data_IF_903043550772
#
_entry.id   IF_903043550772
#
_cell.length_a   1.000
_cell.length_b   1.000
_cell.length_c   1.000
_cell.angle_alpha   90.00
_cell.angle_beta   90.00
_cell.angle_gamma   90.00
#
_symmetry.space_group_name_H-M   'P 1'
#
loop_
_entity.id
_entity.type
_entity.pdbx_description
1 polymer ?
#
# COMPACT_ATOMS: atom_id res chain seq x y z
N UNK A 1 10.71 42.54 -14.79
CA UNK A 1 10.21 41.45 -13.63
C UNK A 1 10.77 40.07 -14.02
N UNK A 2 11.38 40.26 -12.54
CA UNK A 2 12.47 38.88 -12.15
C UNK A 2 11.13 37.67 -12.42
N UNK A 3 10.97 36.85 -13.33
CA UNK A 3 10.49 35.29 -13.36
C UNK A 3 11.37 34.42 -12.08
N UNK A 4 10.49 34.73 -11.01
CA UNK A 4 11.19 33.39 -9.53
C UNK A 4 10.83 32.02 -10.71
N UNK A 5 11.35 31.59 -10.44
CA UNK A 5 12.04 29.67 -10.85
C UNK A 5 11.02 29.59 -9.62
N UNK A 6 9.97 28.36 -9.92
CA UNK A 6 9.46 27.77 -8.77
C UNK A 6 10.38 26.51 -8.74
N UNK A 7 10.69 26.98 -7.60
CA UNK A 7 11.32 25.38 -6.24
C UNK A 7 10.94 24.44 -7.10
N UNK A 8 11.80 23.58 -7.27
CA UNK A 8 10.94 22.21 -7.46
C UNK A 8 9.91 21.10 -6.10
N UNK A 9 9.43 20.61 -6.75
CA UNK A 9 8.66 19.78 -5.66
C UNK A 9 9.51 18.80 -5.07
N UNK A 10 9.36 18.57 -3.81
CA UNK A 10 10.61 17.54 -3.08
C UNK A 10 9.57 16.10 -3.40
N UNK A 11 10.67 14.92 -3.71
CA UNK A 11 9.37 14.24 -3.99
C UNK A 11 9.78 13.11 -2.52
N UNK A 12 10.44 13.39 -1.42
CA UNK A 12 10.84 12.95 -0.79
C UNK A 12 10.90 13.91 1.03
N UNK A 13 10.09 13.63 1.54
CA UNK A 13 10.11 14.36 2.38
C UNK A 13 10.08 13.25 4.12
N UNK A 14 10.39 14.26 5.23
CA UNK A 14 10.84 13.55 6.66
C UNK A 14 9.14 13.63 7.40
N UNK A 15 8.33 12.94 8.52
CA UNK A 15 7.60 13.12 8.94
C UNK A 15 8.19 14.25 10.23
N UNK A 16 6.90 14.87 10.98
CA UNK A 16 7.42 15.34 11.97
C UNK A 16 6.36 15.47 12.93
N UNK A 17 7.08 15.39 13.86
CA UNK A 17 5.16 15.15 15.53
C UNK A 17 4.28 16.53 14.79
N UNK A 18 3.43 15.95 14.73
CA UNK A 18 2.36 16.84 15.02
C UNK A 18 1.96 17.16 13.05
N UNK A 19 2.97 16.30 12.35
CA UNK A 19 2.85 16.77 10.90
C UNK A 19 2.98 14.75 10.25
N UNK A 20 2.21 13.92 10.23
CA UNK A 20 2.61 12.72 9.38
C UNK A 20 2.90 13.06 8.40
N UNK A 21 2.26 14.24 7.13
CA UNK A 21 2.71 14.33 5.96
C UNK A 21 3.92 14.82 5.84
N UNK A 22 4.58 15.13 6.68
CA UNK A 22 6.23 16.38 6.60
C UNK A 22 6.02 17.59 6.31
N UNK A 23 4.41 17.80 5.74
CA UNK A 23 4.10 19.14 5.79
C UNK A 23 2.59 19.78 6.42
N UNK A 24 2.60 20.87 6.31
CA UNK A 24 0.91 21.06 6.77
C UNK A 24 0.11 20.36 5.51
N UNK A 25 -1.55 19.75 6.18
CA UNK A 25 -2.47 19.26 4.97
C UNK A 25 -2.66 20.00 3.81
N UNK A 26 -3.13 21.04 4.04
CA UNK A 26 -3.65 21.89 2.92
C UNK A 26 -2.07 22.44 1.99
N UNK A 27 -0.95 21.74 2.42
CA UNK A 27 0.26 21.94 1.47
C UNK A 27 0.43 20.82 0.47
N UNK A 28 0.07 19.47 1.46
CA UNK A 28 0.24 18.45 0.98
C UNK A 28 -1.22 18.60 -0.26
N UNK A 29 -2.54 18.78 0.26
CA UNK A 29 -3.52 18.75 -0.93
C UNK A 29 -3.61 19.63 -2.30
N UNK A 30 -2.50 20.69 -1.83
CA UNK A 30 -2.43 21.75 -2.70
C UNK A 30 -1.51 21.19 -3.85
N UNK A 31 -0.53 20.41 -3.38
CA UNK A 31 0.63 20.47 -4.27
C UNK A 31 0.62 18.89 -4.77
N UNK A 32 0.36 17.92 -4.01
CA UNK A 32 1.15 16.50 -4.50
C UNK A 32 -0.63 15.96 -4.20
N UNK A 33 -1.37 16.06 -3.73
CA UNK A 33 -2.48 15.24 -4.41
C UNK A 33 -2.95 15.15 -5.65
N UNK A 34 -3.57 14.24 -6.01
CA UNK A 34 -3.93 14.12 -7.57
C UNK A 34 -2.94 14.75 -8.47
N UNK A 35 -1.78 14.99 -7.78
CA UNK A 35 -0.61 15.79 -9.18
C UNK A 35 0.50 15.08 -9.12
N UNK A 36 1.54 14.58 -7.65
CA UNK A 36 2.48 14.21 -7.98
C UNK A 36 2.75 13.10 -6.92
N UNK A 37 3.59 12.29 -6.93
CA UNK A 37 4.45 11.20 -6.19
C UNK A 37 4.94 11.57 -5.09
N UNK A 38 4.63 11.57 -3.83
CA UNK A 38 5.45 11.72 -2.64
C UNK A 38 6.13 11.13 -1.31
N UNK A 39 6.87 10.48 -1.75
CA UNK A 39 7.78 9.45 -0.27
C UNK A 39 7.69 10.37 0.77
N UNK A 40 7.20 9.82 1.97
CA UNK A 40 7.26 10.57 3.64
C UNK A 40 7.65 9.38 4.54
N UNK A 41 8.50 10.09 4.75
CA UNK A 41 9.84 8.87 5.78
C UNK A 41 9.00 8.95 7.19
N UNK A 42 9.24 8.30 7.77
CA UNK A 42 8.57 8.31 9.62
C UNK A 42 7.81 8.70 9.12
N UNK A 43 6.59 8.37 8.80
CA UNK A 43 5.34 8.77 8.98
C UNK A 43 4.50 8.50 10.38
N UNK A 44 4.53 7.68 10.59
CA UNK A 44 4.12 6.81 11.96
C UNK A 44 5.72 6.82 12.22
N UNK A 45 5.58 7.23 13.73
CA UNK A 45 6.34 7.10 14.66
C UNK A 45 6.24 5.61 15.54
N UNK A 46 7.15 4.73 15.76
CA UNK A 46 7.00 3.28 15.92
C UNK A 46 6.05 2.55 15.48
N UNK A 47 5.49 2.58 14.26
CA UNK A 47 4.81 2.11 13.72
C UNK A 47 4.88 0.12 13.48
N UNK A 48 3.74 -0.34 14.32
CA UNK A 48 4.18 -1.57 14.04
C UNK A 48 2.71 -2.19 13.29
N UNK A 49 2.87 -3.35 12.37
CA UNK A 49 1.79 -4.17 11.93
C UNK A 49 0.85 -4.34 12.69
N UNK A 50 -0.73 -4.10 12.59
CA UNK A 50 -1.77 -4.73 13.65
C UNK A 50 -2.17 -6.32 13.29
N UNK A 51 -1.87 -6.93 12.19
CA UNK A 51 -1.31 -7.89 11.68
C UNK A 51 -0.28 -8.87 11.06
N UNK A 52 0.14 -10.05 11.80
CA UNK A 52 1.29 -10.90 11.02
C UNK A 52 0.38 -11.40 9.50
N UNK A 53 1.76 -11.86 8.59
CA UNK A 53 1.95 -12.35 7.36
C UNK A 53 0.84 -13.99 7.62
N UNK A 54 0.51 -14.34 9.15
CA UNK A 54 -0.39 -15.40 8.92
C UNK A 54 -1.89 -14.96 9.42
N UNK A 55 -1.70 -13.92 9.80
CA UNK A 55 -3.68 -13.73 10.06
C UNK A 55 -3.99 -13.43 8.63
N UNK A 56 -2.93 -12.50 8.20
CA UNK A 56 -3.63 -12.06 6.72
C UNK A 56 -3.94 -13.62 5.59
N UNK A 57 -2.84 -14.50 6.14
CA UNK A 57 -3.40 -15.51 5.16
C UNK A 57 -4.65 -16.70 5.80
N UNK A 58 -4.66 -16.40 7.01
CA UNK A 58 -6.09 -16.72 7.50
C UNK A 58 -7.15 -16.01 7.21
N UNK A 59 -7.15 -14.07 7.21
CA UNK A 59 -8.23 -13.83 6.41
C UNK A 59 -8.73 -14.20 5.06
N UNK A 60 -7.68 -14.64 4.46
CA UNK A 60 -7.70 -14.64 2.92
C UNK A 60 -8.21 -16.44 2.77
N UNK A 61 -8.15 -17.27 3.79
CA UNK A 61 -9.31 -18.04 4.15
C UNK A 61 -10.62 -18.55 4.10
N UNK A 62 -11.19 -16.83 4.36
CA UNK A 62 -12.62 -16.81 5.19
C UNK A 62 -13.53 -16.54 4.04
N UNK A 63 -15.19 -16.87 4.36
CA UNK A 63 -15.95 -16.70 3.37
C UNK A 63 -16.49 -15.45 3.54
N UNK A 64 -15.97 -14.58 2.36
CA UNK A 64 -17.02 -13.43 1.50
C UNK A 64 -15.70 -12.48 1.50
N UNK A 65 -14.26 -12.69 2.11
CA UNK A 65 -13.45 -12.26 1.96
C UNK A 65 -12.39 -11.93 0.24
N UNK A 66 -12.30 -10.86 0.23
CA UNK A 66 -11.63 -10.58 -1.56
C UNK A 66 -10.03 -10.74 -1.23
N UNK A 67 -9.48 -12.09 -1.14
CA UNK A 67 -8.21 -12.11 -1.89
C UNK A 67 -7.76 -12.24 -3.19
N UNK A 68 -6.24 -12.40 -2.89
CA UNK A 68 -5.67 -12.68 -4.36
C UNK A 68 -4.56 -13.09 -4.19
N UNK A 69 -3.81 -14.17 -4.89
CA UNK A 69 -2.41 -14.46 -4.86
C UNK A 69 -2.02 -14.60 -6.27
N UNK A 70 -0.83 -13.73 -6.66
CA UNK A 70 -0.05 -13.24 -7.26
C UNK A 70 0.84 -13.89 -7.12
N UNK A 71 1.22 -14.84 -8.69
CA UNK A 71 3.13 -15.19 -8.58
C UNK A 71 3.39 -14.97 -10.10
N UNK A 72 4.79 -14.98 -9.97
CA UNK A 72 5.36 -14.19 -11.02
C UNK A 72 6.75 -15.77 -11.56
N UNK A 73 6.29 -15.97 -12.63
CA UNK A 73 7.16 -17.05 -13.32
C UNK A 73 8.23 -16.05 -13.94
N UNK A 74 9.25 -15.59 -13.65
CA UNK A 74 10.49 -15.09 -14.08
C UNK A 74 11.25 -15.71 -15.12
N UNK A 75 11.55 -17.40 -15.53
CA UNK A 75 11.54 -17.79 -16.77
C UNK A 75 11.01 -17.55 -17.99
N UNK A 76 9.89 -17.49 -17.94
CA UNK A 76 8.41 -17.59 -18.95
C UNK A 76 7.95 -16.05 -18.47
N UNK A 77 8.10 -15.26 -17.79
CA UNK A 77 7.76 -13.89 -17.50
C UNK A 77 6.17 -14.33 -17.94
N UNK A 78 5.79 -15.25 -17.13
CA UNK A 78 4.13 -15.34 -16.57
C UNK A 78 3.65 -15.42 -15.56
N UNK A 79 2.52 -14.33 -15.88
CA UNK A 79 1.77 -14.45 -14.51
C UNK A 79 0.62 -15.48 -14.19
N UNK A 80 0.78 -15.56 -13.00
CA UNK A 80 -0.56 -16.64 -12.03
C UNK A 80 -1.30 -15.65 -11.58
N UNK A 81 -2.46 -15.58 -11.22
CA UNK A 81 -3.54 -15.06 -10.11
C UNK A 81 -4.77 -16.14 -10.17
N UNK A 82 -4.58 -16.31 -8.68
CA UNK A 82 -5.92 -17.10 -8.26
C UNK A 82 -6.38 -16.71 -7.10
N UNK A 83 -7.95 -16.63 -7.07
CA UNK A 83 -8.76 -15.73 -6.29
C UNK A 83 -8.96 -16.62 -4.65
N UNK A 84 -9.02 -16.37 -4.01
CA UNK A 84 -9.88 -16.64 -2.98
C UNK A 84 -11.40 -17.00 -2.69
N UNK A 85 -12.04 -17.66 -1.72
CA UNK A 85 -11.43 -18.02 -0.29
C UNK A 85 -10.41 -18.79 -0.80
N UNK A 86 -9.24 -18.88 -0.04
CA UNK A 86 -8.25 -20.23 0.20
C UNK A 86 -8.39 -21.34 0.82
N UNK A 87 -7.39 -22.23 1.30
CA UNK A 87 -7.19 -23.15 2.01
C UNK A 87 -6.10 -23.29 2.80
N UNK A 88 -5.83 -23.23 3.99
CA UNK A 88 -4.69 -23.30 4.90
C UNK A 88 -3.72 -24.17 4.21
N UNK A 89 -4.09 -24.82 3.49
CA UNK A 89 -3.27 -26.33 2.91
C UNK A 89 -2.49 -25.26 1.70
N UNK A 90 -3.35 -24.16 0.80
CA UNK A 90 -2.64 -23.27 -0.28
C UNK A 90 -1.12 -22.46 -0.22
N UNK A 91 -0.74 -22.38 1.71
CA UNK A 91 0.42 -21.62 1.84
C UNK A 91 1.72 -22.11 1.69
N UNK A 92 1.64 -23.54 2.89
CA UNK A 92 2.57 -23.98 3.07
C UNK A 92 3.58 -24.83 1.80
N UNK A 93 3.10 -24.36 0.70
CA UNK A 93 3.34 -25.38 -0.80
C UNK A 93 4.06 -24.15 -1.34
N UNK A 94 3.99 -22.74 -1.20
CA UNK A 94 4.40 -21.68 -1.87
C UNK A 94 5.99 -21.16 -1.93
N UNK A 95 6.60 -20.75 -3.03
CA UNK A 95 7.75 -21.09 -3.08
C UNK A 95 8.28 -19.56 -1.90
N UNK A 96 9.41 -19.66 -1.36
CA UNK A 96 10.37 -18.32 -0.98
C UNK A 96 9.96 -17.20 -1.49
N UNK A 97 9.87 -16.86 -2.34
CA UNK A 97 9.84 -15.84 -3.25
C UNK A 97 8.99 -15.51 -4.82
N UNK A 98 8.94 -14.58 -5.19
CA UNK A 98 8.05 -14.35 -6.43
C UNK A 98 6.76 -14.36 -6.60
N UNK A 99 6.00 -14.04 -5.15
CA UNK A 99 4.23 -14.06 -5.24
C UNK A 99 4.09 -13.55 -4.23
N UNK A 100 2.78 -12.85 -3.86
CA UNK A 100 2.00 -11.72 -3.46
C UNK A 100 1.10 -11.88 -3.39
N UNK A 101 0.46 -12.03 -1.82
CA UNK A 101 -0.90 -12.39 -1.45
C UNK A 101 -1.29 -10.41 -1.19
N UNK A 102 -2.91 -10.48 -2.12
CA UNK A 102 -3.21 -9.40 -1.65
C UNK A 102 -4.83 -9.76 -0.63
N UNK A 103 -5.38 -8.99 0.31
CA UNK A 103 -6.32 -8.91 0.89
C UNK A 103 -7.35 -7.41 0.89
N UNK A 104 -8.01 -7.64 0.43
CA UNK A 104 -8.95 -6.39 0.59
C UNK A 104 -10.30 -5.93 1.81
N UNK A 105 -10.44 -4.90 1.44
CA UNK A 105 -11.37 -4.69 2.33
C UNK A 105 -11.08 -4.85 4.19
N UNK A 106 -9.91 -5.04 4.10
CA UNK A 106 -9.37 -5.77 5.74
C UNK A 106 -9.69 -4.94 7.00
N UNK A 107 -9.90 -3.55 6.95
CA UNK A 107 -10.94 -2.50 7.27
C UNK A 107 -12.11 -3.07 8.22
N UNK A 108 -12.79 -4.08 7.51
CA UNK A 108 -14.29 -4.39 7.95
C UNK A 108 -14.22 -5.50 8.59
N UNK A 109 -12.67 -6.15 8.45
CA UNK A 109 -12.73 -7.49 9.08
C UNK A 109 -11.66 -7.49 10.76
N UNK A 110 -11.21 -6.48 10.96
CA UNK A 110 -10.05 -6.12 11.61
C UNK A 110 -10.09 -4.55 12.17
N UNK A 111 -10.22 -4.19 13.34
CA UNK A 111 -10.82 -3.16 14.45
C UNK A 111 -9.13 -2.08 14.49
N UNK A 112 -8.37 -3.05 14.27
CA UNK A 112 -7.26 -2.42 14.60
C UNK A 112 -6.41 -1.76 13.51
N UNK A 113 -6.49 -2.72 12.28
CA UNK A 113 -6.63 -1.86 10.59
C UNK A 113 -7.37 -1.02 10.59
N UNK A 114 -8.94 -0.89 11.03
CA UNK A 114 -9.86 -0.11 10.73
C UNK A 114 -9.38 1.18 11.27
N UNK A 115 -8.63 1.27 12.82
CA UNK A 115 -8.09 2.50 13.48
C UNK A 115 -6.77 3.31 12.39
N UNK A 116 -6.62 2.87 11.64
CA UNK A 116 -5.35 3.64 10.93
C UNK A 116 -6.47 4.60 10.14
N UNK A 117 -7.45 4.54 9.62
CA UNK A 117 -8.30 5.21 8.93
C UNK A 117 -8.11 6.15 10.06
N UNK A 118 -7.99 6.75 11.11
CA UNK A 118 -8.24 7.75 11.92
C UNK A 118 -7.01 8.82 12.01
N UNK A 119 -6.09 8.40 10.94
CA UNK A 119 -4.89 9.16 10.12
C UNK A 119 -5.22 9.65 9.40
N UNK A 120 -6.56 9.42 8.42
CA UNK A 120 -6.43 10.16 7.11
C UNK A 120 -7.69 10.75 7.46
N UNK A 121 -7.81 11.50 8.40
CA UNK A 121 -9.19 12.35 9.34
C UNK A 121 -9.06 13.74 7.94
N UNK A 122 -8.17 14.08 7.61
CA UNK A 122 -8.19 15.26 6.83
C UNK A 122 -8.91 14.76 5.26
N UNK A 123 -9.21 13.91 4.77
CA UNK A 123 -10.14 13.28 3.56
C UNK A 123 -10.97 13.22 4.37
N UNK A 124 -12.28 13.49 3.32
CA UNK A 124 -13.99 13.10 3.75
C UNK A 124 -14.09 11.50 3.70
N UNK A 125 -14.65 10.87 4.68
CA UNK A 125 -14.40 9.45 5.08
C UNK A 125 -14.93 8.79 3.52
N UNK A 126 -16.21 9.72 2.66
CA UNK A 126 -16.66 8.85 1.97
C UNK A 126 -15.71 9.01 0.61
N UNK A 127 -14.83 9.33 0.93
CA UNK A 127 -13.98 9.20 -0.80
C UNK A 127 -12.46 8.35 -0.16
N UNK A 128 -12.64 7.32 1.32
CA UNK A 128 -11.81 7.01 1.32
C UNK A 128 -12.27 5.13 1.08
N UNK A 129 -11.93 4.51 0.51
CA UNK A 129 -12.76 2.79 -0.02
C UNK A 129 -12.41 2.06 0.71
N UNK A 130 -11.35 1.49 1.15
CA UNK A 130 -11.01 0.25 2.00
C UNK A 130 -9.39 0.45 2.25
N UNK A 131 -8.92 -0.49 3.02
CA UNK A 131 -7.83 -0.88 3.57
C UNK A 131 -7.61 -2.42 2.56
N UNK A 132 -6.88 -2.20 1.95
CA UNK A 132 -5.88 -3.46 1.22
C UNK A 132 -4.32 -3.54 1.64
N UNK A 133 -4.38 -4.90 2.40
CA UNK A 133 -3.24 -5.26 3.00
C UNK A 133 -2.62 -6.01 1.75
N UNK A 134 -1.53 -6.02 1.62
CA UNK A 134 -0.76 -7.38 0.82
C UNK A 134 0.43 -7.51 1.96
N UNK A 135 0.62 -8.95 1.82
CA UNK A 135 2.62 -9.43 1.96
C UNK A 135 3.18 -9.84 0.29
N UNK A 136 4.49 -9.72 0.60
CA UNK A 136 5.38 -10.42 -0.52
C UNK A 136 6.45 -11.29 -0.29
N UNK A 137 6.50 -12.23 -0.63
CA UNK A 137 7.38 -13.17 -0.77
C UNK A 137 8.67 -11.95 -1.25
N UNK A 138 10.15 -12.47 -1.27
CA UNK A 138 11.10 -12.15 -1.90
C UNK A 138 10.92 -11.98 -3.43
N UNK A 139 11.39 -10.76 -4.23
CA UNK A 139 10.68 -10.35 -5.35
C UNK A 139 9.21 -10.51 -5.80
N UNK A 140 8.41 -10.73 -4.49
CA UNK A 140 6.78 -10.57 -4.96
C UNK A 140 6.75 -9.10 -5.16
N UNK A 141 5.34 -9.27 -6.79
CA UNK A 141 5.14 -7.99 -7.09
C UNK A 141 3.93 -8.36 -7.83
N UNK A 142 3.17 -7.41 -7.81
CA UNK A 142 1.64 -7.62 -8.85
C UNK A 142 1.58 -6.75 -10.30
N UNK A 143 2.94 -6.64 -10.70
CA UNK A 143 2.95 -6.24 -11.84
C UNK A 143 2.85 -4.54 -11.95
N UNK A 144 3.37 -4.50 -13.39
CA UNK A 144 3.15 -2.78 -13.80
C UNK A 144 1.79 -2.40 -13.92
N UNK A 145 1.47 -1.49 -13.06
CA UNK A 145 -0.13 -1.45 -13.05
C UNK A 145 -0.90 0.13 -13.35
N UNK A 146 -1.92 0.71 -13.74
CA UNK A 146 -2.52 1.62 -13.08
C UNK A 146 -3.55 1.69 -12.52
N UNK A 147 -3.51 2.67 -11.39
CA UNK A 147 -4.70 2.70 -10.13
C UNK A 147 -5.33 3.94 -10.75
N UNK A 148 -6.92 4.22 -10.85
CA UNK A 148 -7.58 5.21 -11.39
C UNK A 148 -7.86 6.19 -10.13
N UNK A 149 -7.19 5.78 -8.81
CA UNK A 149 -7.52 7.07 -7.48
C UNK A 149 -5.77 6.96 -6.86
N UNK A 150 -6.09 8.10 -6.27
CA UNK A 150 -4.89 8.38 -5.39
C UNK A 150 -4.99 7.14 -4.46
N UNK A 151 -3.73 6.54 -4.05
CA UNK A 151 -3.34 5.15 -2.88
C UNK A 151 -2.67 6.20 -2.14
N UNK A 152 -2.53 5.54 -0.78
CA UNK A 152 -1.28 5.86 0.43
C UNK A 152 -0.81 4.43 0.25
N UNK A 153 0.40 4.25 0.11
CA UNK A 153 1.31 3.00 0.34
C UNK A 153 2.03 3.32 1.91
N UNK A 154 1.28 2.32 2.92
CA UNK A 154 2.08 2.31 3.93
C UNK A 154 2.85 1.00 3.95
N UNK A 155 4.45 1.02 4.49
CA UNK A 155 5.09 0.15 4.53
C UNK A 155 5.21 -0.28 5.91
N UNK A 156 3.89 -1.67 6.36
CA UNK A 156 4.01 -1.83 7.66
C UNK A 156 5.19 -3.18 8.37
N UNK A 157 5.66 -3.84 7.28
CA UNK A 157 7.46 -4.43 7.65
C UNK A 157 8.18 -5.00 5.90
N UNK A 158 9.30 -5.07 6.85
CA UNK A 158 10.41 -5.24 5.60
C UNK A 158 10.69 -3.96 4.60
N UNK A 159 10.85 -4.50 3.73
CA UNK A 159 11.25 -2.63 2.26
C UNK A 159 10.61 -3.29 1.24
N UNK A 160 10.09 -2.25 0.12
CA UNK A 160 9.70 -2.54 -0.66
C UNK A 160 10.33 -1.11 -1.96
N UNK A 161 10.81 -1.71 -3.16
CA UNK A 161 11.12 -1.00 -4.25
C UNK A 161 10.41 -0.14 -5.19
N UNK A 162 9.40 0.71 -5.07
CA UNK A 162 8.58 1.03 -6.10
C UNK A 162 9.12 1.71 -6.96
N UNK A 163 8.41 1.45 -8.17
CA UNK A 163 9.35 2.47 -9.62
C UNK A 163 8.08 3.07 -10.30
N UNK A 164 7.70 4.08 -10.55
CA UNK A 164 6.73 4.98 -10.81
C UNK A 164 7.33 5.57 -12.45
N UNK A 165 6.70 5.46 -12.94
CA UNK A 165 6.64 6.00 -14.32
C UNK A 165 5.95 7.15 -14.29
N UNK A 166 6.28 8.48 -14.81
CA UNK A 166 6.15 9.73 -14.49
C UNK A 166 5.96 10.58 -16.17
N UNK A 167 5.82 9.17 -16.49
CA UNK A 167 5.55 9.91 -18.32
C UNK A 167 4.04 10.14 -18.36
N UNK A 168 3.95 11.38 -18.33
CA UNK A 168 1.98 11.31 -19.09
C UNK A 168 1.86 11.71 -20.14
#
# INVERSE_FOLDING_TARGET
MAVRKATPLAIEVQARPGQPLGMPVERFLRNYWHKHPLLIRNAFADFASPLQPEDLAGLACEDGVLARLISHDRATDSWDVRSGPFQETDFPGLPDHDWTLLVQDVDKWDADVRALLEQFRFLPRWRIDDIMISFAATGGSVGAHVDHYDVFLLQGQGHRRWQIDART
#
